data_IF_953559582976
#
_entry.id   IF_953559582976
#
_cell.length_a   1.000
_cell.length_b   1.000
_cell.length_c   1.000
_cell.angle_alpha   90.00
_cell.angle_beta   90.00
_cell.angle_gamma   90.00
#
_symmetry.space_group_name_H-M   'P 1'
#
loop_
_entity.id
_entity.type
_entity.pdbx_description
1 polymer ?
#
# COMPACT_ATOMS: atom_id res chain seq x y z
N UNK A 1 3.40 27.28 -12.74
CA UNK A 1 4.15 26.42 -14.07
C UNK A 1 5.71 26.78 -13.56
N UNK A 2 6.27 25.34 -14.26
CA UNK A 2 7.47 25.17 -13.68
C UNK A 2 7.71 25.23 -12.07
N UNK A 3 7.12 24.70 -11.14
CA UNK A 3 7.49 25.07 -9.93
C UNK A 3 6.95 26.01 -9.11
N UNK A 4 6.89 27.10 -9.81
CA UNK A 4 6.40 28.56 -9.78
C UNK A 4 4.44 28.85 -9.58
N UNK A 5 3.95 28.77 -7.98
CA UNK A 5 2.52 29.42 -7.93
C UNK A 5 2.10 30.27 -9.00
N UNK A 6 1.02 30.78 -9.69
CA UNK A 6 0.74 30.84 -10.42
C UNK A 6 -0.46 31.70 -10.17
N UNK A 7 -0.94 31.83 -8.54
CA UNK A 7 -1.91 32.58 -7.47
C UNK A 7 -2.21 31.44 -6.54
N UNK A 8 -2.92 32.29 -5.99
CA UNK A 8 -3.11 31.56 -4.19
C UNK A 8 -4.80 30.44 -4.37
N UNK A 9 -4.50 29.91 -3.45
CA UNK A 9 -5.69 29.19 -3.37
C UNK A 9 -7.14 29.46 -3.32
N UNK A 10 -7.63 29.60 -4.39
CA UNK A 10 -9.18 30.08 -4.85
C UNK A 10 -10.22 29.36 -4.63
N UNK A 11 -11.61 28.96 -3.82
CA UNK A 11 -12.56 28.92 -4.49
C UNK A 11 -13.61 28.87 -5.30
N UNK A 12 -13.46 28.19 -6.09
CA UNK A 12 -14.10 28.42 -7.48
C UNK A 12 -15.54 27.82 -7.61
N UNK A 13 -16.21 27.22 -6.74
CA UNK A 13 -17.62 27.17 -6.33
C UNK A 13 -17.84 25.85 -5.19
N UNK A 14 -19.08 25.20 -5.15
CA UNK A 14 -19.48 24.15 -4.51
C UNK A 14 -19.54 22.64 -4.70
N UNK A 15 -19.15 22.17 -4.30
CA UNK A 15 -19.77 19.98 -4.32
C UNK A 15 -20.22 19.64 -3.53
N UNK A 16 -21.02 18.29 -3.44
CA UNK A 16 -21.04 17.39 -2.77
C UNK A 16 -20.00 16.31 -2.40
N UNK A 17 -19.22 16.08 -3.95
CA UNK A 17 -18.21 15.54 -3.69
C UNK A 17 -17.05 15.42 -3.00
N UNK A 18 -16.65 14.32 -2.34
CA UNK A 18 -15.23 14.71 -1.53
C UNK A 18 -14.19 14.21 -2.66
N UNK A 19 -13.10 14.38 -2.47
CA UNK A 19 -11.88 13.93 -2.96
C UNK A 19 -11.19 15.08 -3.72
N UNK A 20 -10.09 14.85 -4.28
CA UNK A 20 -8.71 15.50 -4.72
C UNK A 20 -9.06 15.04 -6.11
N UNK A 21 -8.51 16.07 -7.18
CA UNK A 21 -8.14 15.77 -8.54
C UNK A 21 -6.84 16.67 -8.98
N UNK A 22 -5.78 15.30 -9.44
CA UNK A 22 -4.48 16.52 -9.88
C UNK A 22 -4.69 16.06 -11.36
N UNK A 23 -4.49 17.15 -11.94
CA UNK A 23 -3.92 17.25 -13.29
C UNK A 23 -2.76 17.55 -13.35
N UNK A 24 -1.50 16.90 -14.64
CA UNK A 24 -0.06 17.23 -15.12
C UNK A 24 0.27 17.05 -16.16
N UNK A 25 0.80 18.21 -16.79
CA UNK A 25 1.66 17.73 -17.84
C UNK A 25 2.69 18.20 -17.44
N UNK A 26 4.18 17.05 -18.52
CA UNK A 26 5.51 17.10 -17.71
C UNK A 26 5.98 18.17 -18.58
N UNK A 27 7.41 18.58 -17.98
CA UNK A 27 7.69 20.12 -18.97
C UNK A 27 9.30 19.47 -19.65
N UNK A 28 9.33 19.27 -20.85
CA UNK A 28 10.21 19.07 -21.66
C UNK A 28 11.38 19.92 -21.42
N UNK A 29 11.69 21.24 -20.84
CA UNK A 29 12.73 21.75 -20.44
C UNK A 29 13.30 21.40 -19.12
N UNK A 30 12.48 20.48 -18.21
CA UNK A 30 12.80 20.22 -17.00
C UNK A 30 13.37 18.82 -16.96
N UNK A 31 12.44 17.56 -17.12
CA UNK A 31 12.19 15.90 -17.79
C UNK A 31 12.98 15.78 -18.57
N UNK A 32 14.05 14.94 -18.69
CA UNK A 32 14.28 13.83 -19.86
C UNK A 32 13.90 13.25 -20.93
N UNK A 33 12.33 12.85 -20.17
CA UNK A 33 11.53 12.74 -20.48
C UNK A 33 10.18 12.93 -20.28
N UNK A 34 9.22 12.79 -21.23
CA UNK A 34 7.62 13.03 -21.24
C UNK A 34 6.75 12.01 -20.90
N UNK A 35 7.27 11.11 -21.21
CA UNK A 35 6.51 9.76 -21.65
C UNK A 35 6.30 8.82 -20.33
N UNK A 36 4.91 9.31 -20.03
CA UNK A 36 4.56 8.42 -18.63
C UNK A 36 4.12 7.01 -19.08
N UNK A 37 4.94 5.90 -18.49
CA UNK A 37 3.90 4.62 -18.65
C UNK A 37 2.56 4.74 -18.09
N UNK A 38 1.66 4.02 -18.28
CA UNK A 38 0.51 4.01 -17.85
C UNK A 38 0.46 2.67 -16.89
N UNK A 39 0.99 1.62 -17.28
CA UNK A 39 0.89 0.84 -16.87
C UNK A 39 1.85 0.34 -15.09
N UNK A 40 3.06 1.65 -15.23
CA UNK A 40 3.63 1.40 -14.14
C UNK A 40 2.89 2.66 -13.29
N UNK A 41 2.27 3.52 -13.59
CA UNK A 41 1.64 4.46 -12.83
C UNK A 41 0.16 3.63 -12.41
N UNK A 42 -0.58 2.90 -13.12
CA UNK A 42 -1.40 1.92 -12.20
C UNK A 42 -1.43 0.95 -11.65
N UNK A 43 -0.02 0.33 -11.89
CA UNK A 43 0.79 -0.70 -11.05
C UNK A 43 1.13 -0.39 -9.31
N UNK A 44 1.52 1.03 -9.21
CA UNK A 44 1.74 1.54 -8.11
C UNK A 44 0.44 2.54 -7.53
N UNK A 45 -0.26 2.74 -8.01
CA UNK A 45 -1.79 3.33 -7.64
C UNK A 45 -2.63 2.07 -7.32
N UNK A 46 -2.30 0.77 -7.83
CA UNK A 46 -3.40 -0.29 -7.46
C UNK A 46 -2.51 -0.61 -5.92
N UNK A 47 -1.51 -0.74 -5.56
CA UNK A 47 -0.66 -0.62 -4.70
C UNK A 47 -1.07 0.06 -3.51
N UNK A 48 -1.25 0.95 -3.57
CA UNK A 48 -1.71 2.48 -2.87
C UNK A 48 -3.20 1.99 -2.60
N UNK A 49 -3.80 1.70 -3.59
CA UNK A 49 -5.61 1.27 -3.03
C UNK A 49 -5.55 0.01 -2.25
N UNK A 50 -4.43 -0.76 -2.21
CA UNK A 50 -5.02 -1.60 -1.69
C UNK A 50 -4.49 -1.39 0.35
N UNK A 51 -3.35 -0.71 0.48
CA UNK A 51 -2.82 0.37 1.64
C UNK A 51 -3.82 1.02 2.17
N UNK A 52 -4.70 1.49 1.53
CA UNK A 52 -5.73 2.50 1.77
C UNK A 52 -7.27 2.21 1.82
N UNK A 53 -7.28 1.17 2.32
CA UNK A 53 -8.68 0.00 2.32
C UNK A 53 -9.78 1.80 2.17
N UNK A 54 -10.82 0.99 1.31
CA UNK A 54 -11.88 2.35 1.19
C UNK A 54 -12.18 3.49 0.58
N UNK A 55 -10.55 3.78 0.16
CA UNK A 55 -10.03 5.04 -0.80
C UNK A 55 -10.35 4.46 -2.11
N UNK A 56 -10.97 5.20 -2.98
CA UNK A 56 -10.95 5.04 -4.62
C UNK A 56 -10.15 5.64 -5.25
N UNK A 57 -8.90 5.34 -6.17
CA UNK A 57 -8.19 6.11 -6.69
C UNK A 57 -8.50 5.98 -8.31
N UNK A 58 -8.82 7.28 -8.89
CA UNK A 58 -8.49 7.00 -10.20
C UNK A 58 -7.56 7.09 -11.71
N UNK A 59 -7.37 6.65 -12.37
CA UNK A 59 -6.03 7.09 -13.21
C UNK A 59 -6.77 7.04 -15.12
N UNK A 60 -6.55 8.17 -15.07
CA UNK A 60 -7.25 8.36 -16.75
C UNK A 60 -6.04 9.43 -17.41
N UNK A 61 -5.37 8.40 -18.47
CA UNK A 61 -4.72 9.04 -19.67
C UNK A 61 -5.64 9.39 -20.79
N UNK A 62 -5.08 10.87 -20.29
CA UNK A 62 -5.82 12.22 -21.86
C UNK A 62 -4.98 11.50 -23.42
N UNK A 63 -3.77 11.11 -23.26
CA UNK A 63 -3.26 10.82 -24.71
C UNK A 63 -3.80 10.11 -25.41
N UNK A 64 -4.47 8.80 -24.81
CA UNK A 64 -4.84 7.76 -25.58
C UNK A 64 -6.36 7.28 -25.16
N UNK A 65 -6.73 7.85 -23.70
CA UNK A 65 -8.29 7.81 -23.79
C UNK A 65 -8.49 6.44 -22.51
N UNK A 66 -6.76 5.87 -22.71
CA UNK A 66 -7.08 4.78 -21.03
C UNK A 66 -7.29 5.38 -19.38
N UNK A 67 -7.94 4.19 -18.70
CA UNK A 67 -8.80 4.35 -17.72
C UNK A 67 -8.63 3.43 -16.95
N UNK A 68 -8.60 3.87 -15.38
CA UNK A 68 -8.54 2.74 -14.99
C UNK A 68 -8.62 3.41 -13.37
N UNK A 69 -9.66 2.41 -12.75
CA UNK A 69 -10.30 2.58 -10.96
C UNK A 69 -9.80 1.63 -10.13
N UNK A 70 -9.08 2.12 -9.34
CA UNK A 70 -8.79 1.05 -8.19
C UNK A 70 -9.30 1.35 -7.24
N UNK A 71 -10.38 -0.14 -5.94
CA UNK A 71 -11.30 0.73 -4.69
C UNK A 71 -11.31 -1.02 -4.16
N UNK A 72 -10.40 -1.03 -2.98
CA UNK A 72 -10.29 -2.45 -2.35
C UNK A 72 -11.15 -2.15 -0.88
N UNK A 73 -11.72 -2.52 -0.48
CA UNK A 73 -12.05 -2.66 1.14
C UNK A 73 -11.24 -3.35 1.96
N UNK A 74 -10.71 -4.39 1.42
CA UNK A 74 -10.14 -5.66 2.54
C UNK A 74 -8.95 -4.80 2.90
N UNK A 75 -8.43 -3.84 2.28
CA UNK A 75 -7.11 -3.38 2.52
C UNK A 75 -5.99 -4.75 1.92
N UNK A 76 -4.45 -4.55 3.08
CA UNK A 76 -3.85 -5.47 2.20
C UNK A 76 -4.07 -7.37 2.60
N UNK A 77 -5.22 -7.37 3.19
CA UNK A 77 -5.60 -8.73 3.32
C UNK A 77 -6.27 -9.29 1.47
N UNK A 78 -6.41 -7.96 0.81
CA UNK A 78 -7.18 -8.09 -0.44
C UNK A 78 -5.79 -7.99 -1.36
N UNK A 79 -4.49 -7.56 -0.97
CA UNK A 79 -3.57 -7.38 -1.48
C UNK A 79 -3.14 -9.18 -1.74
N UNK A 80 -3.18 -9.62 -0.81
CA UNK A 80 -2.72 -11.03 -0.23
C UNK A 80 -3.06 -11.80 -1.19
N UNK A 81 -4.80 -11.61 -1.08
CA UNK A 81 -5.41 -12.46 -2.36
C UNK A 81 -4.99 -12.05 -3.70
N UNK A 82 -4.59 -11.00 -3.86
CA UNK A 82 -4.78 -10.60 -5.48
C UNK A 82 -2.86 -11.68 -5.42
N UNK A 83 -2.57 -11.29 -4.83
CA UNK A 83 -1.04 -11.95 -5.38
C UNK A 83 -0.78 -13.39 -5.26
N UNK A 84 -2.11 -14.30 -4.38
CA UNK A 84 -2.39 -15.54 -5.16
C UNK A 84 -3.21 -16.08 -5.44
N UNK A 85 -3.98 -14.65 -6.40
CA UNK A 85 -4.87 -15.37 -7.52
C UNK A 85 -4.20 -16.27 -8.34
N UNK A 86 -3.43 -16.29 -8.84
CA UNK A 86 -2.39 -17.14 -9.93
C UNK A 86 -1.70 -18.20 -8.74
N UNK A 87 -1.83 -18.59 -7.61
CA UNK A 87 -1.31 -19.36 -6.73
C UNK A 87 -2.09 -20.60 -5.97
N UNK A 88 -1.53 -22.05 -5.80
CA UNK A 88 -2.78 -21.91 -5.00
C UNK A 88 -2.23 -22.01 -3.56
N UNK A 89 -2.86 -21.61 -2.84
CA UNK A 89 -2.72 -21.51 -1.56
C UNK A 89 -3.12 -22.31 -0.54
N UNK A 90 -2.84 -22.79 -0.09
CA UNK A 90 -2.42 -24.52 1.17
C UNK A 90 -3.50 -24.18 2.46
N UNK A 91 -4.08 -23.16 2.64
CA UNK A 91 -5.00 -22.45 3.48
C UNK A 91 -6.23 -21.44 2.72
N UNK A 92 -7.33 -21.82 2.96
CA UNK A 92 -8.49 -20.85 2.15
C UNK A 92 -8.21 -19.27 3.27
N UNK A 93 -8.44 -18.88 4.01
CA UNK A 93 -7.87 -17.77 4.52
C UNK A 93 -6.67 -16.79 4.93
N UNK A 94 -6.50 -15.95 4.87
CA UNK A 94 -5.40 -15.02 4.64
C UNK A 94 -5.41 -15.06 5.68
N UNK A 95 -4.45 -14.96 6.55
CA UNK A 95 -3.75 -14.48 8.24
C UNK A 95 -3.48 -12.90 8.39
N UNK A 96 -4.65 -12.60 9.09
CA UNK A 96 -4.31 -11.02 9.16
C UNK A 96 -4.55 -10.55 10.42
N UNK A 97 -3.41 -9.77 11.19
CA UNK A 97 -3.81 -9.43 12.73
C UNK A 97 -2.70 -7.47 12.42
N UNK A 98 -3.67 -6.84 13.37
CA UNK A 98 -3.30 -5.80 13.48
C UNK A 98 -3.28 -5.51 14.78
N UNK A 99 -1.61 -4.65 15.40
CA UNK A 99 -1.89 -4.02 16.49
C UNK A 99 -1.37 -2.95 16.60
N UNK A 100 -1.64 -2.44 17.64
CA UNK A 100 -1.53 -0.52 17.76
C UNK A 100 -1.01 0.11 18.95
N UNK A 101 0.19 0.28 19.08
CA UNK A 101 1.07 0.54 20.49
C UNK A 101 0.73 2.73 20.28
N UNK A 102 0.19 2.77 21.76
CA UNK A 102 0.88 4.04 21.85
C UNK A 102 1.82 4.69 22.25
N UNK A 103 2.09 5.16 21.02
CA UNK A 103 4.01 5.96 21.10
C UNK A 103 4.46 6.49 22.70
N UNK A 104 5.57 6.76 22.80
CA UNK A 104 5.86 7.27 24.29
C UNK A 104 5.85 8.25 24.82
N UNK A 105 5.22 9.14 24.07
CA UNK A 105 5.07 10.31 24.49
C UNK A 105 3.81 10.67 24.93
N UNK A 106 3.37 12.23 25.42
CA UNK A 106 2.00 11.95 26.00
C UNK A 106 0.86 12.31 25.60
N UNK A 107 0.37 10.73 25.54
CA UNK A 107 -0.45 10.20 24.70
C UNK A 107 -2.19 10.97 24.01
N UNK A 108 -1.71 12.51 23.75
CA UNK A 108 -3.37 12.71 23.54
C UNK A 108 -3.56 13.13 22.23
N UNK A 109 -2.72 12.87 21.08
CA UNK A 109 -2.46 13.16 19.60
C UNK A 109 -2.21 11.37 18.63
N UNK A 110 -3.71 11.04 17.88
CA UNK A 110 -3.46 10.13 16.76
C UNK A 110 -2.44 9.78 16.56
N UNK A 111 -1.36 11.10 15.91
CA UNK A 111 -0.15 10.65 15.52
C UNK A 111 0.55 9.94 15.93
N UNK A 112 0.68 10.17 17.28
CA UNK A 112 1.49 9.38 18.29
C UNK A 112 1.30 7.64 18.45
N UNK A 113 0.57 7.39 17.68
CA UNK A 113 0.29 6.06 17.93
C UNK A 113 1.04 5.33 16.21
N UNK A 114 1.44 4.16 16.95
CA UNK A 114 2.70 2.59 16.11
C UNK A 114 1.68 2.01 15.58
N UNK A 115 0.96 1.70 14.18
CA UNK A 115 0.64 0.97 13.86
C UNK A 115 1.02 -0.41 12.94
N UNK A 116 0.78 -1.55 13.44
CA UNK A 116 1.51 -2.70 12.54
C UNK A 116 0.54 -3.67 11.95
N UNK A 117 0.31 -3.65 10.86
CA UNK A 117 -0.64 -4.31 10.15
C UNK A 117 0.21 -5.75 9.36
N UNK A 118 -0.29 -6.75 9.19
CA UNK A 118 0.32 -7.89 9.05
C UNK A 118 -0.55 -8.74 8.00
N UNK A 119 -0.46 -9.45 6.92
CA UNK A 119 -1.24 -10.19 6.32
C UNK A 119 0.12 -11.28 5.71
N UNK A 120 -0.35 -12.44 5.86
CA UNK A 120 0.32 -13.73 5.17
C UNK A 120 -0.77 -14.43 4.70
N UNK A 121 -0.46 -15.79 3.88
CA UNK A 121 -1.17 -16.67 3.29
C UNK A 121 0.22 -17.46 2.62
N UNK A 122 0.34 -18.57 3.10
CA UNK A 122 0.51 -19.56 2.26
C UNK A 122 0.31 -20.51 0.85
N UNK A 123 1.52 -20.61 0.18
CA UNK A 123 0.89 -21.08 -0.88
C UNK A 123 1.61 -22.87 -1.50
N UNK A 124 1.38 -23.58 -2.37
CA UNK A 124 2.77 -24.50 -2.89
C UNK A 124 3.73 -24.06 -3.72
N UNK A 125 4.13 -22.87 -3.78
CA UNK A 125 4.73 -22.54 -4.34
C UNK A 125 6.32 -21.84 -3.41
N UNK A 126 7.45 -22.38 -3.99
CA UNK A 126 9.02 -22.10 -2.85
C UNK A 126 8.96 -20.73 -3.23
N UNK A 127 8.90 -19.96 -3.82
CA UNK A 127 9.11 -18.57 -3.45
C UNK A 127 8.81 -17.39 -2.69
N UNK A 128 9.12 -17.25 -2.05
CA UNK A 128 8.97 -15.72 -0.97
C UNK A 128 8.52 -14.49 -1.85
N UNK A 129 7.27 -13.89 -1.49
CA UNK A 129 6.76 -12.91 -2.22
C UNK A 129 6.37 -12.21 -1.07
N UNK A 130 7.53 -10.96 -0.66
CA UNK A 130 7.38 -10.53 0.58
C UNK A 130 7.09 -8.72 0.15
N UNK A 131 6.47 -8.29 0.45
CA UNK A 131 5.55 -6.39 0.56
C UNK A 131 6.15 -5.59 2.21
N UNK A 132 6.89 -4.72 2.25
CA UNK A 132 6.86 -4.53 2.96
C UNK A 132 6.64 -2.95 2.67
N UNK A 133 6.00 -2.18 3.85
CA UNK A 133 5.60 -0.67 3.77
C UNK A 133 5.84 0.19 5.40
N UNK A 134 6.44 1.03 5.20
CA UNK A 134 6.11 2.41 5.61
C UNK A 134 5.63 3.64 5.57
N UNK A 135 4.37 3.65 6.18
CA UNK A 135 3.55 4.93 5.39
C UNK A 135 3.38 5.26 4.44
N UNK A 136 2.71 3.74 3.60
CA UNK A 136 2.45 3.26 2.62
C UNK A 136 4.36 3.45 1.09
N UNK A 137 5.38 3.95 1.84
CA UNK A 137 5.96 3.59 0.67
C UNK A 137 6.26 2.30 1.27
N UNK A 138 7.50 1.87 0.01
CA UNK A 138 7.67 0.24 -0.39
C UNK A 138 9.08 0.91 0.30
N UNK A 139 9.35 -0.26 0.74
CA UNK A 139 10.57 -0.89 1.70
C UNK A 139 11.42 -2.11 1.18
N UNK A 140 12.01 -1.80 -0.33
CA UNK A 140 11.91 -2.77 -1.59
C UNK A 140 13.40 -3.69 -0.79
N UNK A 141 14.66 -2.83 0.13
CA UNK A 141 15.41 -3.84 0.73
C UNK A 141 15.04 -3.78 1.91
N UNK A 142 13.70 -3.98 2.68
CA UNK A 142 13.22 -4.55 3.85
C UNK A 142 13.78 -3.14 5.06
N UNK A 143 14.07 -3.92 5.76
CA UNK A 143 14.47 -3.11 7.61
C UNK A 143 14.02 -3.72 8.64
N UNK A 144 14.16 -3.04 9.52
CA UNK A 144 13.95 -3.73 10.79
C UNK A 144 13.07 -3.93 11.55
N UNK A 145 11.82 -3.65 11.19
CA UNK A 145 10.84 -4.11 10.96
C UNK A 145 10.58 -6.04 10.49
N UNK A 146 11.14 -5.72 8.99
CA UNK A 146 10.72 -7.14 8.07
C UNK A 146 11.42 -8.46 9.33
N UNK A 147 12.49 -7.72 9.63
CA UNK A 147 13.53 -8.55 10.75
C UNK A 147 13.23 -8.78 11.87
N UNK A 148 12.54 -7.93 12.76
CA UNK A 148 11.60 -8.68 13.88
C UNK A 148 10.03 -9.07 13.54
N UNK A 149 9.99 -8.48 12.42
CA UNK A 149 8.30 -9.73 12.23
C UNK A 149 9.12 -11.01 12.05
N UNK A 150 9.89 -11.42 10.73
CA UNK A 150 10.50 -12.92 11.11
C UNK A 150 10.91 -13.55 11.78
N UNK A 151 11.84 -12.56 12.90
CA UNK A 151 12.08 -13.44 14.16
C UNK A 151 11.14 -13.63 15.16
N UNK A 152 10.19 -13.16 14.66
CA UNK A 152 9.01 -12.81 15.69
C UNK A 152 8.33 -14.61 15.66
N UNK A 153 7.87 -14.32 14.29
CA UNK A 153 7.03 -15.54 13.62
C UNK A 153 7.97 -16.92 13.66
N UNK A 154 9.03 -16.55 13.22
CA UNK A 154 9.83 -18.06 13.83
C UNK A 154 9.85 -18.69 15.02
N UNK A 155 10.18 -17.55 16.06
CA UNK A 155 9.78 -17.96 17.80
C UNK A 155 8.66 -18.52 18.10
N UNK A 156 6.85 -17.81 17.33
CA UNK A 156 6.08 -18.43 17.59
C UNK A 156 5.91 -19.41 17.31
N UNK A 157 6.33 -20.07 15.84
CA UNK A 157 6.29 -21.42 15.02
C UNK A 157 6.76 -22.41 15.91
N UNK A 158 7.94 -22.27 16.31
CA UNK A 158 8.60 -23.06 17.26
C UNK A 158 8.05 -23.29 18.53
N UNK A 159 7.82 -22.27 19.61
CA UNK A 159 7.19 -22.53 20.64
C UNK A 159 5.91 -23.30 20.53
N UNK A 160 4.96 -23.20 19.46
CA UNK A 160 3.91 -24.09 18.94
C UNK A 160 4.54 -25.47 18.76
N UNK A 161 5.42 -25.68 18.00
CA UNK A 161 6.07 -27.09 17.44
C UNK A 161 6.51 -28.11 18.76
N UNK A 162 7.19 -27.03 19.51
CA UNK A 162 7.69 -27.73 20.83
C UNK A 162 6.49 -27.66 22.22
N UNK A 163 5.36 -26.77 22.36
CA UNK A 163 4.64 -27.28 23.24
C UNK A 163 3.16 -28.45 22.53
N UNK A 164 2.99 -28.62 21.28
CA UNK A 164 2.40 -30.04 20.45
C UNK A 164 3.43 -31.05 20.27
N UNK A 165 4.53 -31.37 20.38
CA UNK A 165 5.74 -32.51 19.87
C UNK A 165 5.68 -32.63 18.84
N UNK A 166 5.84 -31.88 17.72
CA UNK A 166 5.96 -31.61 16.34
C UNK A 166 7.88 -31.38 16.29
#
# INVERSE_FOLDING_TARGET
ERGTPQGDLVVTGTTKKRGTKITFRPDAEIFETTDFSFDTLAQRLRELAFLNAGVTIALDDERDGKSHRFHYDGGIVSFVEHLNKAKQPIHDKVIFFQEVKNGTGDAKRDSDKERVEVALQWNEGYAETLFSFTNTINNRDGGTHVEGFKTALTRAIQKYAEANGL
#
